data_IF_674859504723
#
_entry.id   IF_674859504723
#
_cell.length_a   1.000
_cell.length_b   1.000
_cell.length_c   1.000
_cell.angle_alpha   90.00
_cell.angle_beta   90.00
_cell.angle_gamma   90.00
#
_symmetry.space_group_name_H-M   'P 1'
#
loop_
_entity.id
_entity.type
_entity.pdbx_description
1 polymer ?
#
# COMPACT_ATOMS: atom_id res chain seq x y z
N UNK A 1 29.37 -1.97 -22.75
CA UNK A 1 28.12 -1.66 -22.88
C UNK A 1 27.75 -2.38 -21.72
N UNK A 2 26.51 -1.93 -20.42
CA UNK A 2 26.45 -2.77 -19.32
C UNK A 2 25.28 -3.39 -19.60
N UNK A 3 25.60 -4.94 -18.96
CA UNK A 3 24.12 -5.94 -19.03
C UNK A 3 23.47 -5.41 -18.35
N UNK A 4 21.94 -4.67 -18.98
CA UNK A 4 20.84 -4.92 -17.26
C UNK A 4 20.45 -6.60 -17.14
N UNK A 5 19.97 -6.19 -15.91
CA UNK A 5 19.59 -7.20 -14.87
C UNK A 5 20.63 -7.69 -13.95
N UNK A 6 20.79 -8.79 -13.62
CA UNK A 6 21.82 -9.58 -12.50
C UNK A 6 22.41 -9.86 -13.20
N UNK A 7 23.71 -9.24 -12.06
CA UNK A 7 25.41 -8.57 -13.03
C UNK A 7 25.93 -9.27 -11.96
N UNK A 8 25.84 -9.65 -10.45
CA UNK A 8 26.52 -10.39 -9.54
C UNK A 8 25.99 -11.59 -9.26
N UNK A 9 25.99 -12.58 -9.30
CA UNK A 9 25.74 -14.10 -8.17
C UNK A 9 26.57 -14.59 -7.57
N UNK A 10 26.43 -14.47 -5.99
CA UNK A 10 27.84 -15.17 -5.42
C UNK A 10 26.65 -16.51 -4.34
N UNK A 11 26.13 -17.54 -4.58
CA UNK A 11 25.44 -18.52 -4.05
C UNK A 11 25.85 -18.54 -2.23
N UNK A 12 26.87 -18.60 -2.23
CA UNK A 12 27.29 -18.77 -0.83
C UNK A 12 27.33 -17.33 0.25
N UNK A 13 26.79 -16.41 -0.85
CA UNK A 13 26.35 -15.25 0.09
C UNK A 13 24.92 -14.81 -0.23
N UNK A 14 24.34 -15.49 -1.17
CA UNK A 14 22.89 -14.75 -1.57
C UNK A 14 21.82 -16.03 -0.48
N UNK A 15 21.20 -15.57 -0.14
CA UNK A 15 19.58 -16.23 0.14
C UNK A 15 19.29 -16.77 -1.05
N UNK A 16 18.91 -18.34 -1.10
CA UNK A 16 18.11 -18.95 -2.18
C UNK A 16 16.79 -18.84 -2.25
N UNK A 17 16.11 -18.63 -3.46
CA UNK A 17 14.75 -18.52 -3.48
C UNK A 17 14.48 -17.85 -4.77
N UNK A 18 13.42 -17.26 -4.76
CA UNK A 18 12.98 -16.13 -5.72
C UNK A 18 12.37 -14.82 -5.22
N UNK A 19 12.58 -14.30 -6.07
CA UNK A 19 12.50 -12.68 -5.72
C UNK A 19 11.44 -12.30 -6.60
N UNK A 20 10.28 -11.80 -6.12
CA UNK A 20 8.58 -11.41 -6.81
C UNK A 20 9.05 -9.46 -6.43
N UNK A 21 8.94 -9.30 -7.52
CA UNK A 21 8.59 -7.81 -7.99
C UNK A 21 7.63 -6.81 -8.61
N UNK A 22 6.81 -6.08 -8.19
CA UNK A 22 5.90 -5.05 -9.21
C UNK A 22 6.48 -4.24 -9.61
N UNK A 23 7.00 -3.40 -11.07
CA UNK A 23 7.17 -2.89 -11.05
C UNK A 23 6.37 -1.37 -10.63
N UNK A 24 6.36 -0.34 -10.43
CA UNK A 24 5.14 0.98 -10.28
C UNK A 24 5.41 1.43 -11.32
N UNK A 25 6.20 1.62 -12.55
CA UNK A 25 5.20 1.59 -13.91
C UNK A 25 5.02 1.22 -14.90
N UNK A 26 4.59 -0.11 -14.47
CA UNK A 26 4.39 -1.43 -15.34
C UNK A 26 2.88 -1.96 -14.82
N UNK A 27 2.14 -3.12 -15.43
CA UNK A 27 1.14 -3.41 -15.03
C UNK A 27 1.19 -4.74 -15.16
N UNK A 28 2.51 -5.18 -14.93
CA UNK A 28 3.35 -6.54 -14.68
C UNK A 28 3.42 -7.21 -13.27
N UNK A 29 3.57 -8.47 -12.87
CA UNK A 29 4.47 -8.77 -11.52
C UNK A 29 4.93 -9.83 -11.83
N UNK A 30 6.47 -10.04 -11.70
CA UNK A 30 7.30 -11.24 -12.10
C UNK A 30 7.93 -11.47 -10.89
N UNK A 31 8.15 -12.97 -10.98
CA UNK A 31 8.61 -13.40 -10.57
C UNK A 31 9.65 -14.76 -10.97
N UNK A 32 11.14 -13.97 -10.24
CA UNK A 32 12.64 -15.18 -10.68
C UNK A 32 13.29 -15.39 -9.90
N UNK A 33 14.01 -16.30 -10.24
CA UNK A 33 14.41 -16.98 -9.89
C UNK A 33 16.55 -16.31 -9.44
N UNK A 34 17.61 -16.84 -9.30
CA UNK A 34 18.36 -16.61 -8.37
C UNK A 34 19.20 -16.44 -9.76
N UNK A 35 18.95 -16.45 -10.91
CA UNK A 35 19.79 -16.05 -12.21
C UNK A 35 19.12 -15.08 -12.54
N UNK A 36 17.85 -15.11 -12.13
CA UNK A 36 17.41 -13.17 -13.08
C UNK A 36 16.63 -14.16 -14.22
N UNK A 37 16.04 -15.26 -14.19
CA UNK A 37 15.22 -15.91 -15.74
C UNK A 37 13.86 -15.42 -14.70
N UNK A 38 13.02 -15.25 -15.99
CA UNK A 38 11.63 -14.63 -15.75
C UNK A 38 11.05 -16.17 -15.27
N UNK A 39 10.51 -16.59 -14.26
CA UNK A 39 10.15 -18.08 -13.40
C UNK A 39 8.80 -17.88 -13.93
N UNK A 40 7.61 -16.75 -13.79
CA UNK A 40 6.55 -16.56 -14.12
C UNK A 40 6.14 -14.83 -14.29
N UNK A 41 5.07 -14.59 -14.57
CA UNK A 41 4.26 -12.99 -14.87
C UNK A 41 3.18 -13.13 -14.67
N UNK A 42 2.70 -12.28 -13.61
CA UNK A 42 0.94 -12.06 -13.68
C UNK A 42 1.07 -10.34 -14.80
N UNK A 43 -0.15 -10.33 -15.56
CA UNK A 43 -0.25 -9.71 -16.40
C UNK A 43 -1.80 -8.74 -15.33
N UNK A 44 -1.65 -7.50 -14.43
CA UNK A 44 -2.16 -7.12 -13.88
C UNK A 44 -3.82 -6.15 -14.60
N UNK A 45 -4.39 -5.89 -13.61
CA UNK A 45 -5.75 -5.41 -14.30
C UNK A 45 -5.77 -4.46 -13.97
N UNK A 46 -4.85 -3.72 -14.68
CA UNK A 46 -5.19 -1.77 -14.32
C UNK A 46 -3.68 -1.23 -14.89
N UNK A 47 -3.70 0.03 -15.59
CA UNK A 47 -2.45 0.67 -16.13
C UNK A 47 -1.39 0.61 -15.48
N UNK A 48 -1.41 0.63 -14.07
CA UNK A 48 -0.25 0.26 -13.03
C UNK A 48 -0.40 -0.16 -11.76
N UNK A 49 1.27 -0.74 -11.23
CA UNK A 49 1.10 -0.99 -9.78
C UNK A 49 0.73 0.00 -9.18
N UNK A 50 0.20 0.12 -8.01
CA UNK A 50 0.23 1.13 -6.80
C UNK A 50 1.44 1.23 -5.99
N UNK A 51 1.19 0.60 -4.90
CA UNK A 51 2.47 0.05 -3.87
C UNK A 51 3.72 -1.03 -4.05
N UNK A 52 2.69 -2.19 -4.16
CA UNK A 52 3.70 -3.51 -4.28
C UNK A 52 2.78 -4.49 -3.95
N UNK A 53 3.20 -5.96 -4.75
CA UNK A 53 2.41 -7.16 -4.24
C UNK A 53 3.26 -8.11 -3.29
N UNK A 54 2.67 -8.85 -3.01
CA UNK A 54 3.29 -10.04 -2.60
C UNK A 54 2.57 -11.53 -2.35
N UNK A 55 3.52 -12.75 -2.50
CA UNK A 55 2.37 -14.00 -2.59
C UNK A 55 2.22 -14.61 -0.82
N UNK A 56 0.78 -14.74 -0.89
CA UNK A 56 0.39 -15.53 -0.13
C UNK A 56 0.75 -17.01 0.39
N UNK A 57 0.26 -17.56 1.51
CA UNK A 57 1.18 -18.49 1.74
C UNK A 57 0.23 -19.89 0.82
N UNK A 58 -0.46 -19.76 0.39
CA UNK A 58 -1.09 -20.70 -0.88
C UNK A 58 -0.62 -19.82 -2.39
N UNK A 59 0.09 -19.66 -2.61
CA UNK A 59 0.87 -18.87 -3.69
C UNK A 59 0.63 -18.18 -4.79
N UNK A 60 -0.87 -17.38 -4.11
CA UNK A 60 -1.41 -16.56 -4.62
C UNK A 60 -0.85 -15.07 -4.74
N UNK A 61 -0.83 -14.61 -5.85
CA UNK A 61 -0.63 -13.01 -6.17
C UNK A 61 -1.44 -12.19 -5.12
N UNK A 62 -1.19 -11.14 -4.01
CA UNK A 62 -2.16 -10.01 -3.50
C UNK A 62 -1.11 -8.83 -3.70
N UNK A 63 -2.18 -8.05 -4.53
CA UNK A 63 -1.29 -6.69 -5.09
C UNK A 63 -2.10 -5.63 -5.17
N UNK A 64 -1.73 -4.27 -5.10
CA UNK A 64 -1.98 -3.29 -5.23
C UNK A 64 -2.03 -2.42 -6.60
N UNK A 65 -3.14 -1.98 -6.45
CA UNK A 65 -2.80 -0.60 -8.79
C UNK A 65 -3.46 0.10 -8.44
N UNK A 66 -2.88 0.87 -8.86
CA UNK A 66 -3.49 2.05 -9.39
C UNK A 66 -4.34 2.11 -10.48
N UNK A 67 -5.75 2.42 -10.30
CA UNK A 67 -6.44 2.02 -11.97
C UNK A 67 -6.76 3.87 -12.15
N UNK A 68 -6.38 5.24 -11.98
CA UNK A 68 -6.41 6.12 -12.18
C UNK A 68 -7.58 6.70 -11.36
N UNK A 69 -8.71 5.99 -10.33
CA UNK A 69 -9.87 6.54 -9.65
C UNK A 69 -9.20 6.68 -8.58
N UNK A 70 -8.12 7.26 -8.06
CA UNK A 70 -7.49 7.80 -6.68
C UNK A 70 -7.58 8.97 -6.98
N UNK A 71 -8.28 9.95 -5.66
CA UNK A 71 -8.88 11.17 -6.01
C UNK A 71 -7.05 12.05 -5.59
N UNK A 72 -6.35 11.44 -5.26
CA UNK A 72 -5.13 12.44 -4.53
C UNK A 72 -3.74 11.87 -5.23
N UNK A 73 -3.11 12.71 -5.30
CA UNK A 73 -1.59 12.93 -6.20
C UNK A 73 -0.77 12.77 -5.13
N UNK A 74 -0.71 12.45 -4.14
CA UNK A 74 -0.04 11.87 -2.88
C UNK A 74 0.93 10.53 -3.12
N UNK A 75 2.33 10.29 -2.52
CA UNK A 75 2.74 8.93 -2.81
C UNK A 75 1.87 8.06 -2.10
N UNK A 76 2.62 6.90 -2.79
CA UNK A 76 1.70 5.71 -2.02
C UNK A 76 0.33 5.50 -2.26
N UNK A 77 -0.05 6.36 -3.40
CA UNK A 77 -1.44 5.95 -3.65
C UNK A 77 -2.11 4.38 -4.10
N UNK A 78 -2.88 3.66 -4.11
CA UNK A 78 -3.58 2.86 -4.44
C UNK A 78 -5.20 3.08 -4.77
N UNK A 79 -6.14 2.45 -5.54
CA UNK A 79 -7.37 2.38 -5.43
C UNK A 79 -7.68 1.13 -6.04
N UNK A 80 -7.33 0.14 -5.86
CA UNK A 80 -7.69 -1.78 -5.70
C UNK A 80 -6.54 -2.52 -5.28
N UNK A 81 -6.75 -3.59 -4.60
CA UNK A 81 -6.30 -4.76 -4.27
C UNK A 81 -6.57 -5.86 -4.67
N UNK A 82 -6.16 -7.12 -5.71
CA UNK A 82 -6.39 -7.71 -6.23
C UNK A 82 -5.92 -9.03 -5.60
N UNK A 83 -6.43 -9.95 -5.74
CA UNK A 83 -5.66 -11.49 -5.36
C UNK A 83 -6.18 -12.21 -7.16
N UNK A 84 -4.60 -13.09 -7.28
CA UNK A 84 -4.85 -13.57 -8.21
C UNK A 84 -4.24 -15.17 -8.15
N UNK A 85 -4.41 -15.85 -8.67
CA UNK A 85 -4.00 -17.19 -8.74
C UNK A 85 -2.51 -17.59 -9.74
N UNK A 86 -1.94 -18.50 -9.91
CA UNK A 86 -0.95 -18.59 -10.38
C UNK A 86 -1.25 -18.43 -11.93
N UNK A 87 -2.64 -18.81 -12.40
CA UNK A 87 -2.76 -18.46 -13.89
C UNK A 87 -2.96 -17.28 -14.44
N UNK A 88 -3.36 -16.12 -13.18
CA UNK A 88 -3.57 -14.82 -13.25
C UNK A 88 -5.27 -14.99 -13.37
N UNK A 89 -6.09 -15.52 -12.79
CA UNK A 89 -7.49 -15.45 -12.49
C UNK A 89 -7.76 -14.38 -11.01
N UNK A 90 -8.39 -13.26 -11.42
CA UNK A 90 -9.02 -12.97 -10.12
C UNK A 90 -9.58 -13.75 -9.29
N UNK A 91 -9.29 -13.80 -7.96
CA UNK A 91 -9.71 -14.63 -7.09
C UNK A 91 -10.55 -13.75 -6.14
N UNK A 92 -10.50 -12.40 -5.84
CA UNK A 92 -10.27 -11.53 -5.00
C UNK A 92 -10.42 -10.36 -5.54
N UNK A 93 -11.17 -9.04 -5.08
CA UNK A 93 -10.77 -8.05 -5.11
C UNK A 93 -11.59 -6.89 -4.79
N UNK A 94 -10.76 -5.65 -4.10
CA UNK A 94 -11.58 -4.69 -3.29
C UNK A 94 -10.67 -3.20 -3.66
N UNK A 95 -12.02 -2.26 -4.15
CA UNK A 95 -11.70 -0.89 -4.79
C UNK A 95 -11.96 -0.41 -3.28
N UNK A 96 -11.15 1.07 -2.97
CA UNK A 96 -10.75 2.03 -2.44
C UNK A 96 -10.01 2.60 -2.73
N UNK A 97 -10.59 3.96 -3.81
CA UNK A 97 -9.98 4.89 -4.29
C UNK A 97 -8.90 5.30 -3.41
N UNK A 98 -8.89 5.89 -1.82
CA UNK A 98 -7.63 6.42 -0.86
C UNK A 98 -6.64 5.49 -0.51
N UNK A 99 -6.54 4.15 -0.95
CA UNK A 99 -5.70 3.39 -0.78
C UNK A 99 -4.69 3.95 -0.23
N UNK A 100 -3.69 3.65 0.64
CA UNK A 100 -2.70 4.39 1.35
C UNK A 100 -1.34 3.12 1.67
N UNK A 101 -0.50 2.84 0.67
CA UNK A 101 0.85 2.23 0.67
C UNK A 101 0.65 0.94 0.97
N UNK A 102 0.01 -0.04 2.15
CA UNK A 102 -0.22 -0.82 2.51
C UNK A 102 -1.29 -1.71 2.90
N UNK A 103 -1.17 -2.81 3.09
CA UNK A 103 -1.86 -4.02 3.36
C UNK A 103 -1.39 -5.29 3.85
N UNK A 104 -1.93 -5.93 4.38
CA UNK A 104 -1.64 -7.21 5.01
C UNK A 104 -3.10 -8.19 5.06
N UNK A 105 -3.17 -9.46 4.19
CA UNK A 105 -3.79 -10.36 4.27
C UNK A 105 -3.52 -11.13 5.98
N UNK A 106 -4.42 -11.02 6.97
CA UNK A 106 -4.71 -11.33 8.38
C UNK A 106 -5.08 -12.63 8.32
N UNK A 107 -4.50 -13.90 9.39
CA UNK A 107 -4.58 -15.26 9.33
C UNK A 107 -6.09 -15.28 9.53
N UNK A 108 -7.08 -14.74 9.92
CA UNK A 108 -8.81 -14.81 9.50
C UNK A 108 -9.07 -14.43 8.47
N UNK A 109 -8.10 -14.18 7.67
CA UNK A 109 -8.90 -14.05 6.24
C UNK A 109 -9.10 -12.82 5.79
N UNK A 110 -9.59 -12.18 6.89
CA UNK A 110 -9.41 -10.41 6.15
C UNK A 110 -8.59 -9.80 5.92
N UNK A 111 -8.75 -8.56 5.35
CA UNK A 111 -7.82 -8.12 4.56
C UNK A 111 -7.54 -6.78 5.41
N UNK A 112 -6.20 -6.51 6.22
CA UNK A 112 -6.37 -4.78 6.39
C UNK A 112 -5.41 -3.86 5.50
N UNK A 113 -6.81 -2.97 5.43
CA UNK A 113 -5.77 -1.97 4.83
C UNK A 113 -5.14 -0.55 5.17
N UNK A 114 -4.37 0.07 4.60
CA UNK A 114 -4.30 1.61 5.30
C UNK A 114 -4.74 2.48 3.95
N UNK A 115 -5.38 3.62 4.32
CA UNK A 115 -6.49 4.40 3.53
C UNK A 115 -6.56 6.21 4.19
N UNK A 116 -6.34 7.11 3.12
CA UNK A 116 -6.62 8.07 3.41
C UNK A 116 -7.92 8.19 4.08
N UNK A 117 -8.04 9.51 4.90
CA UNK A 117 -9.60 9.71 5.33
C UNK A 117 -8.94 11.33 5.71
N UNK A 118 -10.25 11.97 5.16
CA UNK A 118 -10.27 13.32 5.74
C UNK A 118 -10.13 13.47 6.97
N UNK A 119 -9.64 14.77 7.55
CA UNK A 119 -9.34 14.85 8.83
C UNK A 119 -10.95 16.16 8.96
N UNK A 120 -11.33 15.88 10.21
CA UNK A 120 -12.29 16.71 10.83
C UNK A 120 -11.65 18.23 10.81
N UNK A 121 -12.71 18.98 9.91
CA UNK A 121 -12.37 20.55 9.54
C UNK A 121 -12.00 21.28 10.86
N UNK A 122 -13.01 20.70 11.84
CA UNK A 122 -13.01 21.51 13.13
C UNK A 122 -11.79 20.91 13.98
N UNK A 123 -11.00 20.01 13.61
CA UNK A 123 -9.43 19.25 14.17
C UNK A 123 -8.78 19.92 13.08
N UNK A 124 -8.86 19.84 11.90
CA UNK A 124 -7.78 20.54 10.89
C UNK A 124 -7.16 21.71 11.11
N UNK A 125 -8.00 22.70 11.59
CA UNK A 125 -7.66 24.03 12.18
C UNK A 125 -6.56 24.06 13.45
N UNK A 126 -6.19 22.98 13.75
CA UNK A 126 -5.59 22.89 15.09
C UNK A 126 -3.89 22.34 14.81
N UNK A 127 -3.83 21.52 13.15
CA UNK A 127 -2.94 20.83 13.44
C UNK A 127 -1.52 21.88 13.06
N UNK A 128 -0.51 21.70 13.18
CA UNK A 128 0.70 22.53 13.17
C UNK A 128 1.55 22.11 12.44
N UNK A 129 2.65 22.89 11.38
CA UNK A 129 3.74 22.76 11.25
C UNK A 129 3.37 22.84 9.30
N UNK A 130 4.17 21.82 8.27
CA UNK A 130 4.15 21.94 7.53
C UNK A 130 4.68 23.10 6.59
N UNK A 131 4.90 22.85 5.22
CA UNK A 131 5.00 23.69 4.26
C UNK A 131 3.73 24.88 4.13
N UNK A 132 4.03 26.10 4.24
CA UNK A 132 2.96 26.93 4.04
C UNK A 132 2.13 27.14 2.59
N UNK A 133 1.26 26.73 2.26
CA UNK A 133 0.61 27.45 0.72
C UNK A 133 0.78 26.27 -0.28
N UNK A 134 0.89 24.80 0.49
CA UNK A 134 0.55 23.46 -0.31
C UNK A 134 -0.45 22.65 0.32
N UNK A 135 -1.35 23.14 0.91
CA UNK A 135 -2.66 23.01 1.83
C UNK A 135 -3.33 22.63 0.41
N UNK A 136 -4.30 20.97 0.46
CA UNK A 136 -4.92 20.52 -0.35
C UNK A 136 -6.55 21.05 -0.44
N UNK A 137 -7.06 21.67 -1.71
CA UNK A 137 -8.08 22.23 -1.67
C UNK A 137 -9.45 21.29 -0.88
N UNK A 138 -9.14 20.29 -0.92
CA UNK A 138 -10.09 19.61 -0.05
C UNK A 138 -10.03 19.24 1.22
N UNK A 139 -8.94 20.31 1.78
CA UNK A 139 -8.44 19.87 3.21
C UNK A 139 -7.16 19.18 3.39
N UNK A 140 -6.83 19.03 4.56
CA UNK A 140 -5.81 17.90 5.40
C UNK A 140 -6.42 16.54 5.61
N UNK A 141 -5.68 15.55 4.79
CA UNK A 141 -5.83 14.14 5.26
C UNK A 141 -4.93 13.54 6.11
N UNK A 142 -5.40 12.51 7.08
CA UNK A 142 -4.80 11.87 8.01
C UNK A 142 -5.05 10.15 7.30
N UNK A 143 -4.40 9.35 8.13
CA UNK A 143 -4.43 7.78 8.23
C UNK A 143 -5.68 7.28 9.08
N UNK A 144 -6.50 6.19 7.86
CA UNK A 144 -7.37 5.20 8.75
C UNK A 144 -6.46 3.73 8.32
N UNK A 145 -6.96 2.94 8.97
CA UNK A 145 -6.59 1.39 9.01
C UNK A 145 -8.71 1.20 8.94
N UNK A 146 -8.34 -0.37 8.41
CA UNK A 146 -9.78 -0.81 7.91
C UNK A 146 -9.28 -2.46 7.81
N UNK A 147 -10.32 -2.91 8.21
CA UNK A 147 -10.70 -4.55 8.15
C UNK A 147 -11.23 -4.82 6.91
N UNK A 148 -11.26 -5.29 6.42
CA UNK A 148 -11.88 -5.60 5.02
C UNK A 148 -12.03 -7.68 5.17
N UNK A 149 -13.30 -8.22 5.68
CA UNK A 149 -13.75 -8.85 5.22
C UNK A 149 -13.84 -9.78 3.71
N UNK A 150 -13.80 -11.09 3.60
CA UNK A 150 -13.85 -12.10 2.46
C UNK A 150 -14.66 -11.40 1.16
N UNK A 151 -16.13 -10.83 2.45
CA UNK A 151 -17.17 -10.41 1.15
C UNK A 151 -17.27 -9.29 1.63
N UNK A 152 -15.99 -7.95 1.22
CA UNK A 152 -15.78 -7.04 1.06
C UNK A 152 -16.68 -5.76 2.40
N UNK A 153 -16.83 -6.42 3.29
CA UNK A 153 -17.35 -5.81 4.55
C UNK A 153 -16.27 -5.12 5.30
N UNK A 154 -16.32 -3.74 5.70
CA UNK A 154 -15.52 -3.18 6.85
C UNK A 154 -16.47 -3.89 8.06
N UNK A 155 -15.42 -4.30 8.67
CA UNK A 155 -16.06 -4.82 10.39
C UNK A 155 -15.09 -4.19 11.34
N UNK A 156 -14.33 -3.62 11.56
CA UNK A 156 -13.61 -2.71 12.51
C UNK A 156 -12.96 -1.28 11.68
N UNK A 157 -12.66 -0.16 11.89
CA UNK A 157 -11.68 0.60 11.31
C UNK A 157 -10.89 1.44 12.89
N UNK A 158 -9.90 1.83 12.66
CA UNK A 158 -9.35 2.82 13.45
C UNK A 158 -9.24 4.72 12.49
N UNK A 159 -9.13 5.40 12.89
CA UNK A 159 -9.20 7.02 12.62
C UNK A 159 -8.12 7.35 13.28
N UNK A 160 -7.13 8.11 12.62
CA UNK A 160 -6.02 8.53 13.45
C UNK A 160 -5.69 9.70 14.13
N UNK A 161 -7.37 10.51 13.65
CA UNK A 161 -7.64 11.71 14.48
C UNK A 161 -7.83 11.76 15.60
N UNK A 162 -8.32 10.25 15.99
CA UNK A 162 -8.80 9.57 17.50
C UNK A 162 -8.28 9.88 18.12
N UNK A 163 -7.26 9.09 17.52
CA UNK A 163 -6.12 8.22 18.38
C UNK A 163 -4.98 9.49 18.72
N UNK A 164 -5.08 10.19 17.73
CA UNK A 164 -3.40 10.95 18.00
C UNK A 164 -3.98 12.56 18.13
N UNK A 165 -2.86 13.33 18.48
CA UNK A 165 -3.19 14.73 18.68
C UNK A 165 -2.27 15.77 18.22
N UNK A 166 -3.62 15.93 17.20
CA UNK A 166 -3.43 17.16 16.17
C UNK A 166 -2.33 18.17 16.68
N UNK A 167 -2.46 18.90 18.07
CA UNK A 167 -1.62 19.89 18.08
C UNK A 167 -0.23 19.71 18.78
N UNK A 168 -0.04 18.25 18.86
CA UNK A 168 1.85 18.20 19.28
C UNK A 168 2.42 17.41 18.18
N UNK A 169 1.40 16.35 17.43
CA UNK A 169 2.01 15.67 16.41
C UNK A 169 2.48 16.68 15.17
N UNK A 170 3.01 17.49 15.26
CA UNK A 170 3.40 18.31 14.49
C UNK A 170 3.44 17.64 12.86
N UNK A 171 3.49 18.28 11.76
CA UNK A 171 3.50 17.90 10.19
C UNK A 171 5.09 19.12 10.23
N UNK A 172 6.22 17.69 9.97
CA UNK A 172 7.48 18.28 9.32
C UNK A 172 7.38 19.66 9.11
N UNK A 173 8.68 20.52 9.02
CA UNK A 173 8.86 21.53 8.10
C UNK A 173 9.17 21.57 6.99
N UNK A 174 9.68 20.21 6.19
CA UNK A 174 9.85 20.10 4.66
C UNK A 174 8.49 19.62 3.85
N UNK A 175 7.56 18.67 4.99
CA UNK A 175 6.81 18.11 4.17
C UNK A 175 5.15 18.79 4.26
N UNK A 176 4.82 18.63 2.51
CA UNK A 176 3.71 19.31 2.28
C UNK A 176 2.55 19.55 3.43
N UNK A 177 1.54 20.48 3.41
CA UNK A 177 0.70 20.44 4.89
C UNK A 177 -0.56 20.37 4.24
N UNK A 178 -0.99 19.34 2.98
CA UNK A 178 -2.31 18.63 2.67
C UNK A 178 -2.16 17.33 3.27
N UNK A 179 -1.13 16.24 4.22
CA UNK A 179 -0.98 15.60 5.09
C UNK A 179 -0.44 15.71 6.17
N UNK A 180 -1.50 15.23 7.33
CA UNK A 180 -0.94 15.51 8.38
C UNK A 180 -0.26 14.15 9.05
N UNK A 181 -0.61 13.14 8.91
CA UNK A 181 0.29 11.77 9.56
C UNK A 181 0.48 11.77 7.92
N UNK A 182 1.76 10.37 7.91
CA UNK A 182 2.00 9.65 6.85
C UNK A 182 2.66 8.33 6.98
N UNK A 183 1.29 7.67 7.89
CA UNK A 183 2.14 6.22 7.87
C UNK A 183 2.06 5.08 6.78
N UNK A 184 3.19 4.20 6.09
CA UNK A 184 3.57 3.81 5.25
C UNK A 184 3.79 2.46 4.99
N UNK A 185 2.93 1.65 6.41
CA UNK A 185 3.19 0.91 6.40
C UNK A 185 2.05 0.10 7.50
N UNK A 186 1.39 -1.33 7.69
CA UNK A 186 0.88 -1.57 9.06
C UNK A 186 1.21 -3.19 8.91
N UNK A 187 1.20 -3.14 9.97
CA UNK A 187 1.73 -4.88 10.65
C UNK A 187 0.76 -5.14 11.36
N UNK A 188 -0.07 -6.61 11.35
CA UNK A 188 -1.21 -7.10 12.25
C UNK A 188 0.04 -8.10 12.75
N UNK A 189 0.06 -7.68 14.20
CA UNK A 189 1.04 -8.22 15.33
C UNK A 189 -0.15 -9.82 15.97
N UNK A 190 0.58 -10.66 16.32
CA UNK A 190 -0.11 -11.78 16.52
C UNK A 190 -1.27 -11.85 18.44
N UNK A 191 -1.45 -10.44 18.70
CA UNK A 191 -2.01 -10.21 19.61
C UNK A 191 -2.99 -9.43 19.15
N UNK A 192 -3.39 -8.59 18.28
CA UNK A 192 -4.01 -8.25 17.61
C UNK A 192 -3.70 -6.74 17.48
N UNK A 193 -2.77 -6.12 18.16
CA UNK A 193 -2.35 -4.96 17.53
C UNK A 193 -1.56 -4.51 16.44
N UNK A 194 -1.75 -2.87 16.11
CA UNK A 194 -0.98 -2.40 15.21
C UNK A 194 -0.05 -2.06 15.17
N UNK A 195 1.16 -2.87 14.13
CA UNK A 195 2.12 -2.31 14.01
C UNK A 195 2.37 -0.75 13.10
#
# INVERSE_FOLDING_TARGET
MHQPGLNVYQPEKACQGYTLFSPMTASTTYLIDMQGAIVHRWSLLGPRVGSYGYLLDNGHLLVNLRTGEEPLSFGGRGSRIVELDWEGRVLWEYAEPTLHHDFCRMPNGNTMVLAWERVPDEMASDIQGGLPGTEHDEGIWGDCFREITPNHQVVWEWHGHEHLDVKTDHIGPLHRRAEWTHANTCEVLPDGNIL
#
